data_IF_439638261590
#
_entry.id   IF_439638261590
#
_cell.length_a   1.000
_cell.length_b   1.000
_cell.length_c   1.000
_cell.angle_alpha   90.00
_cell.angle_beta   90.00
_cell.angle_gamma   90.00
#
_symmetry.space_group_name_H-M   'P 1'
#
loop_
_entity.id
_entity.type
_entity.pdbx_description
1 polymer ?
#
# COMPACT_ATOMS: atom_id res chain seq x y z
N UNK A 1 7.36 48.71 -49.94
CA UNK A 1 7.22 48.71 -51.26
C UNK A 1 6.05 47.48 -51.55
N UNK A 2 4.88 47.70 -51.71
CA UNK A 2 3.83 47.70 -52.88
C UNK A 2 3.81 45.97 -53.26
N UNK A 3 2.94 45.99 -52.63
CA UNK A 3 1.38 46.48 -53.37
C UNK A 3 0.81 44.97 -54.03
N UNK A 4 -0.13 44.10 -53.40
CA UNK A 4 -1.39 44.35 -54.15
C UNK A 4 -1.60 43.02 -54.86
N UNK A 5 -2.49 42.26 -55.03
CA UNK A 5 -3.86 42.39 -55.47
C UNK A 5 -4.69 41.21 -55.26
N UNK A 6 -5.97 40.91 -54.32
CA UNK A 6 -7.05 40.24 -55.27
C UNK A 6 -7.55 40.14 -56.56
N UNK A 7 -8.70 39.96 -56.94
CA UNK A 7 -9.91 38.90 -56.71
C UNK A 7 -10.24 38.20 -57.25
N UNK A 8 -11.36 37.46 -57.49
CA UNK A 8 -12.63 37.20 -57.99
C UNK A 8 -13.42 35.71 -57.73
N UNK A 9 -14.29 35.78 -57.49
CA UNK A 9 -15.61 36.05 -57.81
C UNK A 9 -16.72 34.28 -58.51
N UNK A 10 -17.30 33.77 -58.11
CA UNK A 10 -19.16 33.21 -58.80
C UNK A 10 -18.97 31.73 -59.27
N UNK A 11 -19.83 31.26 -58.51
CA UNK A 11 -20.76 31.49 -58.68
C UNK A 11 -21.98 30.10 -58.25
N UNK A 12 -23.04 30.84 -58.10
CA UNK A 12 -24.03 30.14 -57.51
C UNK A 12 -24.57 28.82 -58.24
N UNK A 13 -25.33 27.46 -57.73
CA UNK A 13 -26.34 27.25 -58.18
C UNK A 13 -26.56 26.11 -57.26
N UNK A 14 -28.30 26.47 -57.04
CA UNK A 14 -29.42 26.60 -55.78
C UNK A 14 -30.19 25.36 -56.77
N UNK A 15 -30.27 23.90 -55.96
CA UNK A 15 -31.42 23.24 -56.54
C UNK A 15 -32.13 22.24 -55.25
N UNK A 16 -33.34 23.45 -55.12
CA UNK A 16 -34.31 22.59 -54.86
C UNK A 16 -35.54 21.68 -54.76
N UNK A 17 -35.40 20.46 -54.63
CA UNK A 17 -36.89 19.67 -55.40
C UNK A 17 -36.95 19.41 -53.72
N UNK A 18 -38.68 19.49 -53.24
CA UNK A 18 -38.93 18.93 -52.26
C UNK A 18 -40.11 17.63 -52.75
N UNK A 19 -40.59 17.46 -51.58
CA UNK A 19 -42.09 16.51 -51.91
C UNK A 19 -42.44 15.18 -52.32
N UNK A 20 -42.00 14.24 -51.61
CA UNK A 20 -43.45 13.61 -51.20
C UNK A 20 -43.52 12.94 -49.91
N UNK A 21 -44.36 13.13 -49.30
CA UNK A 21 -44.86 12.57 -48.57
C UNK A 21 -45.66 11.09 -48.26
N UNK A 22 -45.51 10.29 -47.76
CA UNK A 22 -46.36 9.07 -47.88
C UNK A 22 -46.57 8.26 -46.37
N UNK A 23 -47.80 8.51 -46.06
CA UNK A 23 -47.80 7.67 -44.60
C UNK A 23 -48.59 6.06 -44.80
N UNK A 24 -48.02 5.14 -44.58
CA UNK A 24 -48.41 4.10 -44.48
C UNK A 24 -48.64 3.45 -42.69
N UNK A 25 -49.51 3.66 -41.91
CA UNK A 25 -49.85 2.60 -40.83
C UNK A 25 -50.20 1.17 -41.64
N UNK A 26 -49.16 0.27 -40.76
CA UNK A 26 -49.88 -1.26 -40.54
C UNK A 26 -49.19 -1.53 -39.48
N UNK A 27 -50.03 -1.88 -38.56
CA UNK A 27 -50.00 -2.37 -36.98
C UNK A 27 -49.76 -4.14 -37.10
N UNK A 28 -48.95 -4.25 -36.59
CA UNK A 28 -49.42 -5.43 -35.38
C UNK A 28 -47.90 -6.43 -35.35
N UNK A 29 -47.39 -5.98 -34.26
CA UNK A 29 -47.37 -7.04 -32.59
C UNK A 29 -46.88 -7.92 -32.48
N UNK A 30 -46.34 -7.64 -31.32
CA UNK A 30 -44.89 -8.71 -30.41
C UNK A 30 -43.40 -9.05 -30.90
N UNK A 31 -43.57 -8.66 -29.86
CA UNK A 31 -41.98 -8.99 -29.43
C UNK A 31 -41.51 -7.86 -28.40
N UNK A 32 -42.32 -7.58 -27.55
CA UNK A 32 -41.38 -6.66 -26.59
C UNK A 32 -40.20 -7.17 -25.61
N UNK A 33 -39.01 -7.49 -26.58
CA UNK A 33 -38.24 -7.57 -25.06
C UNK A 33 -38.23 -5.75 -24.26
N UNK A 34 -38.71 -5.93 -23.55
CA UNK A 34 -38.61 -5.28 -22.09
C UNK A 34 -37.28 -4.35 -22.42
N UNK A 35 -37.00 -3.67 -22.80
CA UNK A 35 -35.79 -2.49 -22.43
C UNK A 35 -36.51 -2.15 -21.17
N UNK A 36 -36.21 -2.65 -20.05
CA UNK A 36 -36.57 -2.48 -18.76
C UNK A 36 -35.89 -0.68 -18.82
N UNK A 37 -36.81 0.21 -18.23
CA UNK A 37 -36.13 1.25 -18.10
C UNK A 37 -35.21 1.18 -17.10
N UNK A 38 -33.70 0.76 -17.47
CA UNK A 38 -32.73 0.68 -16.19
C UNK A 38 -33.01 1.72 -15.26
N UNK A 39 -33.64 1.32 -13.56
CA UNK A 39 -33.80 2.08 -12.58
C UNK A 39 -32.57 2.03 -12.71
N UNK A 40 -31.97 3.64 -12.69
CA UNK A 40 -30.93 4.26 -11.91
C UNK A 40 -29.99 3.56 -11.05
N UNK A 41 -29.07 2.23 -11.24
CA UNK A 41 -28.75 1.14 -10.43
C UNK A 41 -27.92 1.90 -9.10
N UNK A 42 -27.62 3.03 -9.42
CA UNK A 42 -27.18 4.15 -8.24
C UNK A 42 -28.03 4.83 -7.60
N UNK A 43 -29.87 4.97 -8.01
CA UNK A 43 -30.69 5.98 -7.22
C UNK A 43 -30.64 5.89 -5.56
N UNK A 44 -30.07 4.67 -5.11
CA UNK A 44 -29.71 4.72 -3.50
C UNK A 44 -28.68 5.59 -3.61
N UNK A 45 -27.45 5.56 -3.79
CA UNK A 45 -26.26 6.19 -3.68
C UNK A 45 -26.92 7.75 -3.67
N UNK A 46 -26.49 8.31 -2.32
CA UNK A 46 -26.88 9.29 -2.23
C UNK A 46 -25.34 10.52 -2.85
N UNK A 47 -25.41 11.95 -3.30
CA UNK A 47 -24.54 12.37 -3.67
C UNK A 47 -23.38 13.01 -2.77
N UNK A 48 -22.21 12.09 -2.55
CA UNK A 48 -21.57 12.52 -1.08
C UNK A 48 -19.94 12.64 -1.42
N UNK A 49 -19.33 13.67 -0.94
CA UNK A 49 -17.98 13.49 -1.30
C UNK A 49 -17.35 13.49 -0.25
N UNK A 50 -16.46 12.65 0.16
CA UNK A 50 -15.49 11.62 0.96
C UNK A 50 -14.15 12.61 1.39
N UNK A 51 -13.84 13.21 2.37
CA UNK A 51 -12.58 13.73 2.54
C UNK A 51 -11.57 12.04 2.81
N UNK A 52 -10.46 12.46 2.36
CA UNK A 52 -9.63 11.10 1.97
C UNK A 52 -8.27 11.88 2.06
N UNK A 53 -7.48 11.12 2.98
CA UNK A 53 -6.40 11.58 3.26
C UNK A 53 -4.99 10.53 2.87
N UNK A 54 -3.80 11.89 2.10
CA UNK A 54 -2.75 10.45 2.08
C UNK A 54 -1.54 10.83 2.95
N UNK A 55 -0.82 10.69 3.84
CA UNK A 55 0.01 11.00 4.69
C UNK A 55 1.35 11.30 3.64
N UNK A 56 1.28 11.08 2.66
CA UNK A 56 2.56 11.20 1.56
C UNK A 56 2.19 12.48 0.64
N UNK A 57 3.47 12.96 0.06
CA UNK A 57 3.16 14.01 -0.90
C UNK A 57 1.99 13.26 -2.52
N UNK A 58 1.99 14.22 -3.21
CA UNK A 58 0.52 13.90 -4.18
C UNK A 58 1.31 12.76 -5.10
N UNK A 59 3.06 13.05 -5.51
CA UNK A 59 3.24 11.88 -6.30
C UNK A 59 3.88 10.81 -6.14
N UNK A 60 3.92 10.45 -4.55
CA UNK A 60 4.27 8.88 -4.48
C UNK A 60 2.74 8.15 -4.70
N UNK A 61 3.40 6.81 -4.51
CA UNK A 61 2.88 5.46 -4.97
C UNK A 61 1.82 5.52 -3.90
N UNK A 62 1.43 5.74 -2.82
CA UNK A 62 0.29 5.71 -1.83
C UNK A 62 -0.57 6.78 -2.50
N UNK A 63 -0.12 8.18 -3.22
CA UNK A 63 -1.15 8.70 -3.00
C UNK A 63 -1.80 8.82 -4.60
N UNK A 64 -0.76 7.99 -5.64
CA UNK A 64 -1.41 7.79 -6.71
C UNK A 64 -2.07 6.88 -7.24
N UNK A 65 -2.16 5.78 -6.02
CA UNK A 65 -3.61 4.98 -5.48
C UNK A 65 -4.55 5.15 -5.46
N UNK A 66 -4.79 6.16 -4.39
CA UNK A 66 -6.01 6.69 -4.08
C UNK A 66 -6.45 7.54 -5.31
N UNK A 67 -5.75 8.04 -6.52
CA UNK A 67 -6.16 8.68 -7.58
C UNK A 67 -6.79 7.47 -8.20
N UNK A 68 -6.22 6.45 -8.71
CA UNK A 68 -7.17 5.16 -9.19
C UNK A 68 -7.93 5.06 -8.67
N UNK A 69 -8.09 5.08 -7.07
CA UNK A 69 -9.16 4.65 -6.59
C UNK A 69 -10.40 5.74 -6.51
N UNK A 70 -9.90 6.69 -6.32
CA UNK A 70 -11.44 7.47 -7.07
C UNK A 70 -11.79 7.94 -7.81
N UNK A 71 -10.76 7.65 -9.27
CA UNK A 71 -11.67 7.31 -10.48
C UNK A 71 -11.98 6.37 -10.59
N UNK A 72 -12.03 4.92 -10.06
CA UNK A 72 -13.03 3.47 -10.22
C UNK A 72 -13.92 4.25 -9.32
N UNK A 73 -14.26 4.74 -8.02
CA UNK A 73 -15.00 5.26 -7.20
C UNK A 73 -16.33 5.65 -8.14
N UNK A 74 -15.72 7.11 -8.77
CA UNK A 74 -16.20 8.15 -9.32
C UNK A 74 -17.38 7.16 -10.65
N UNK A 75 -17.01 6.23 -11.29
CA UNK A 75 -17.08 5.62 -12.50
C UNK A 75 -17.99 4.55 -12.37
N UNK A 76 -17.77 3.46 -11.18
CA UNK A 76 -18.72 2.80 -10.47
C UNK A 76 -19.69 3.21 -9.87
N UNK A 77 -20.04 4.92 -9.63
CA UNK A 77 -21.04 5.77 -8.31
C UNK A 77 -21.59 6.45 -10.20
N UNK A 78 -21.33 6.98 -11.06
CA UNK A 78 -21.52 7.55 -11.74
C UNK A 78 -21.66 9.12 -11.21
N UNK A 79 -20.77 8.95 -10.35
CA UNK A 79 -20.19 10.49 -9.56
C UNK A 79 -20.94 10.62 -8.65
N UNK A 80 -21.40 10.22 -7.97
CA UNK A 80 -22.27 9.97 -6.40
C UNK A 80 -21.23 9.96 -5.75
N UNK A 81 -20.14 9.06 -5.39
CA UNK A 81 -19.38 9.34 -4.88
C UNK A 81 -18.19 9.66 -4.98
N UNK A 82 -17.66 11.00 -4.55
CA UNK A 82 -16.51 11.72 -4.65
C UNK A 82 -15.44 11.92 -3.91
N UNK A 83 -14.41 12.12 -3.79
CA UNK A 83 -12.91 12.19 -2.81
C UNK A 83 -12.61 13.48 -3.06
N UNK A 84 -12.76 14.40 -1.53
CA UNK A 84 -11.73 15.63 -1.30
C UNK A 84 -10.19 14.99 -1.08
N UNK A 85 -9.63 14.89 -1.99
CA UNK A 85 -8.04 14.61 -1.32
C UNK A 85 -7.17 15.58 -0.78
N UNK A 86 -6.64 14.67 0.67
CA UNK A 86 -5.74 15.96 1.41
C UNK A 86 -4.61 15.19 1.08
N UNK A 87 -3.53 15.71 1.05
CA UNK A 87 -2.24 15.51 0.59
C UNK A 87 -1.33 15.40 2.13
N UNK A 88 -0.06 14.85 2.34
CA UNK A 88 1.25 15.14 3.11
C UNK A 88 0.38 15.42 4.82
N UNK A 89 -0.26 15.16 5.15
CA UNK A 89 -1.25 15.23 6.44
C UNK A 89 -2.14 15.94 6.64
N UNK A 90 -2.18 16.85 5.55
CA UNK A 90 -3.30 18.67 5.90
C UNK A 90 -4.00 18.10 6.49
N UNK A 91 -4.85 17.07 7.06
CA UNK A 91 -5.98 17.56 7.73
C UNK A 91 -5.57 16.67 9.31
N UNK A 92 -4.52 15.98 9.10
CA UNK A 92 -4.14 15.09 10.96
C UNK A 92 -2.52 14.75 10.20
N UNK A 93 -1.78 14.88 11.29
CA UNK A 93 -0.62 14.47 11.43
C UNK A 93 -0.78 12.58 11.49
N UNK A 94 0.26 12.07 10.80
CA UNK A 94 -0.25 10.47 10.96
C UNK A 94 0.08 9.42 12.19
N UNK A 95 0.39 10.47 13.26
CA UNK A 95 0.33 9.90 14.38
C UNK A 95 -0.89 10.37 14.71
N UNK A 96 -1.60 10.97 14.32
CA UNK A 96 -2.90 11.50 14.88
C UNK A 96 -4.45 11.17 13.79
N UNK A 97 -4.07 10.39 12.51
CA UNK A 97 -4.98 10.12 11.95
C UNK A 97 -6.14 9.06 12.52
N UNK A 98 -5.59 8.35 13.30
CA UNK A 98 -6.71 7.47 13.48
C UNK A 98 -8.03 7.69 15.00
N UNK A 99 -7.20 9.08 15.43
CA UNK A 99 -8.41 10.02 15.92
C UNK A 99 -8.85 10.94 15.18
N UNK A 100 -8.61 11.28 14.09
CA UNK A 100 -9.18 12.19 13.11
C UNK A 100 -10.49 11.42 12.09
N UNK A 101 -10.28 10.00 12.13
CA UNK A 101 -11.24 9.04 11.45
C UNK A 101 -12.05 8.58 12.85
N UNK A 102 -11.83 8.29 13.65
CA UNK A 102 -12.69 7.93 14.76
C UNK A 102 -13.80 9.38 15.14
N UNK A 103 -12.89 10.50 14.92
CA UNK A 103 -14.18 11.97 15.03
C UNK A 103 -14.66 12.29 14.19
N UNK A 104 -14.55 11.55 12.73
CA UNK A 104 -14.91 11.72 11.74
C UNK A 104 -14.91 13.29 10.94
N UNK A 105 -13.55 13.75 11.22
CA UNK A 105 -12.24 15.00 10.40
C UNK A 105 -12.12 14.46 9.31
N UNK A 106 -11.45 13.14 8.84
CA UNK A 106 -11.35 12.59 7.87
C UNK A 106 -12.14 11.20 7.78
N UNK A 107 -13.05 10.82 6.52
CA UNK A 107 -13.46 9.46 6.38
C UNK A 107 -12.80 8.46 5.72
N UNK A 108 -12.06 8.97 4.99
CA UNK A 108 -10.88 7.73 5.15
C UNK A 108 -9.57 7.81 4.92
N UNK A 109 -8.99 7.19 5.40
CA UNK A 109 -7.05 7.54 5.00
C UNK A 109 -6.32 5.96 5.42
N UNK A 110 -4.96 5.92 4.87
CA UNK A 110 -4.30 5.33 5.41
C UNK A 110 -3.83 5.38 6.73
N UNK A 111 -3.33 4.36 7.54
CA UNK A 111 -3.44 4.89 9.52
C UNK A 111 -2.06 3.77 9.21
N UNK A 112 -1.55 3.80 10.71
CA UNK A 112 -0.46 3.22 11.33
C UNK A 112 -0.93 3.05 12.59
N UNK A 113 -1.17 1.30 13.06
CA UNK A 113 -1.76 1.08 14.46
C UNK A 113 -0.60 0.69 15.67
N UNK A 114 1.19 0.64 14.45
CA UNK A 114 2.03 0.10 14.87
C UNK A 114 2.15 1.40 16.07
N UNK A 115 1.66 2.92 15.89
CA UNK A 115 2.34 4.07 16.48
C UNK A 115 1.05 3.75 18.04
N UNK A 116 -0.04 2.95 18.07
CA UNK A 116 -1.06 3.22 18.68
C UNK A 116 -0.94 1.59 19.35
N UNK A 117 -0.12 1.01 19.78
CA UNK A 117 -0.17 -0.89 20.03
C UNK A 117 -0.85 -1.27 21.09
N UNK A 118 -0.99 -0.06 22.13
CA UNK A 118 -2.22 -0.45 23.20
C UNK A 118 -3.32 -0.71 22.58
N UNK A 119 -4.35 0.02 21.53
CA UNK A 119 -5.27 0.07 20.66
C UNK A 119 -5.51 -0.66 19.92
N UNK A 120 -4.23 -1.76 19.24
CA UNK A 120 -4.00 -2.15 18.28
C UNK A 120 -3.01 -3.80 18.79
N UNK A 121 -3.72 -4.62 19.84
CA UNK A 121 -3.05 -5.78 20.40
C UNK A 121 -2.70 -6.96 19.14
N UNK A 122 -3.60 -6.66 18.54
CA UNK A 122 -3.37 -7.76 17.44
C UNK A 122 -2.54 -7.76 16.46
N UNK A 123 -2.77 -6.44 15.62
CA UNK A 123 -2.09 -5.80 14.82
C UNK A 123 -0.22 -5.39 15.30
N UNK A 124 0.11 -5.20 16.56
CA UNK A 124 1.54 -5.48 16.88
C UNK A 124 1.36 -6.86 17.17
N UNK A 125 0.67 -8.04 17.38
CA UNK A 125 1.05 -9.02 17.51
C UNK A 125 1.56 -9.70 16.12
N UNK A 126 0.78 -9.29 14.84
CA UNK A 126 1.15 -9.50 13.44
C UNK A 126 2.50 -8.93 13.45
N UNK A 127 2.60 -7.78 13.66
CA UNK A 127 4.37 -7.40 13.40
C UNK A 127 5.32 -8.16 14.25
N UNK A 128 5.00 -8.40 15.06
CA UNK A 128 5.84 -9.18 15.96
C UNK A 128 6.55 -10.64 14.95
N UNK A 129 5.37 -10.71 14.17
CA UNK A 129 5.46 -12.08 13.26
C UNK A 129 6.20 -11.57 11.58
N UNK A 130 6.06 -10.40 11.42
CA UNK A 130 6.82 -10.68 9.78
C UNK A 130 7.88 -10.81 9.71
N UNK A 131 8.61 -11.14 10.71
CA UNK A 131 10.11 -11.93 10.57
C UNK A 131 9.87 -13.47 9.52
N UNK A 132 8.23 -13.67 9.53
CA UNK A 132 7.74 -14.75 8.72
C UNK A 132 7.52 -14.90 7.00
N UNK A 133 8.08 -13.48 6.98
CA UNK A 133 7.30 -12.96 5.63
C UNK A 133 8.98 -13.44 4.58
N UNK A 134 8.90 -13.77 3.86
CA UNK A 134 10.15 -14.31 2.70
C UNK A 134 10.95 -12.59 2.31
N UNK A 135 12.17 -12.42 2.29
CA UNK A 135 12.19 -12.08 1.43
C UNK A 135 11.95 -10.71 0.54
N UNK A 136 12.09 -9.54 0.10
CA UNK A 136 11.85 -8.96 -0.97
C UNK A 136 12.47 -9.48 -2.17
N UNK A 137 11.67 -9.15 -3.33
CA UNK A 137 10.41 -8.67 -3.76
C UNK A 137 9.00 -9.67 -3.93
N UNK A 138 9.30 -10.90 -2.99
CA UNK A 138 8.59 -11.66 -3.55
C UNK A 138 7.95 -12.04 -2.23
N UNK A 139 8.47 -11.66 -1.19
CA UNK A 139 7.70 -11.44 -0.03
C UNK A 139 6.51 -10.47 0.43
N UNK A 140 6.45 -9.58 -0.42
CA UNK A 140 5.67 -8.44 -0.21
C UNK A 140 4.34 -9.03 -0.93
N UNK A 141 4.37 -9.93 -2.11
CA UNK A 141 3.27 -10.88 -2.68
C UNK A 141 2.73 -11.56 -1.46
N UNK A 142 3.97 -12.23 -0.94
CA UNK A 142 3.18 -13.49 -0.06
C UNK A 142 2.98 -12.69 1.20
N UNK A 143 3.47 -12.06 1.93
CA UNK A 143 2.60 -11.18 3.15
C UNK A 143 1.81 -10.47 3.03
N UNK A 144 0.91 -9.56 1.92
CA UNK A 144 0.20 -9.00 1.62
C UNK A 144 -0.93 -9.96 1.44
N UNK A 145 -0.94 -11.08 0.67
CA UNK A 145 -2.04 -11.76 0.54
C UNK A 145 -2.29 -12.73 2.54
N UNK A 146 -1.24 -13.17 2.64
CA UNK A 146 -1.05 -14.13 3.97
C UNK A 146 -1.86 -13.14 5.20
N UNK A 147 -1.53 -11.76 5.16
CA UNK A 147 -1.98 -11.64 6.04
C UNK A 147 -3.41 -10.61 5.73
N UNK A 148 -3.72 -10.33 4.67
CA UNK A 148 -5.33 -10.15 4.37
C UNK A 148 -5.99 -11.27 4.70
N UNK A 149 -5.96 -12.18 4.63
CA UNK A 149 -6.06 -13.65 4.46
C UNK A 149 -6.30 -13.74 6.43
N UNK A 150 -5.59 -13.38 7.33
CA UNK A 150 -5.16 -13.54 8.72
C UNK A 150 -6.19 -12.44 8.69
N UNK A 151 -6.31 -11.30 8.88
CA UNK A 151 -6.78 -10.02 8.82
C UNK A 151 -8.60 -10.24 8.86
N UNK A 152 -8.89 -11.28 7.38
CA UNK A 152 -10.58 -11.83 7.69
C UNK A 152 -10.57 -12.88 8.34
N UNK A 153 -9.55 -13.12 8.95
CA UNK A 153 -10.45 -14.46 9.87
C UNK A 153 -11.25 -13.94 10.88
N UNK A 154 -11.25 -11.75 11.49
CA UNK A 154 -12.24 -12.04 12.13
C UNK A 154 -11.76 -11.00 12.79
N UNK A 155 -10.39 -10.79 13.64
CA UNK A 155 -9.68 -10.23 14.31
C UNK A 155 -9.48 -8.52 14.08
N UNK A 156 -9.63 -8.44 12.64
CA UNK A 156 -9.21 -7.02 12.13
C UNK A 156 -10.55 -6.36 12.77
N UNK A 157 -11.88 -6.61 11.75
CA UNK A 157 -13.00 -6.09 12.22
C UNK A 157 -13.04 -5.51 13.43
N UNK A 158 -13.28 -6.51 14.61
CA UNK A 158 -13.65 -6.20 16.12
C UNK A 158 -12.41 -5.24 16.63
N UNK A 159 -11.24 -5.55 16.46
CA UNK A 159 -9.92 -4.52 16.89
C UNK A 159 -10.75 -3.00 16.32
N UNK A 160 -10.62 -2.85 15.18
CA UNK A 160 -10.79 -1.92 14.11
C UNK A 160 -12.10 -1.14 14.62
N UNK A 161 -13.64 -1.53 14.47
CA UNK A 161 -14.68 -1.30 15.38
C UNK A 161 -14.42 -0.42 16.89
N UNK A 162 -13.91 -0.99 17.49
CA UNK A 162 -13.63 -1.07 19.09
C UNK A 162 -12.55 0.64 18.64
N UNK A 163 -12.01 0.79 17.94
CA UNK A 163 -11.27 2.17 17.89
C UNK A 163 -12.27 3.24 16.54
N UNK A 164 -13.29 2.60 16.61
CA UNK A 164 -14.33 3.33 15.60
C UNK A 164 -14.27 3.87 13.49
N UNK A 165 -13.57 2.98 13.83
CA UNK A 165 -12.99 2.53 12.38
C UNK A 165 -13.36 1.51 11.71
N UNK A 166 -13.64 1.31 10.51
CA UNK A 166 -14.18 0.38 9.32
C UNK A 166 -12.81 -0.07 8.80
N UNK A 167 -12.19 -1.43 8.69
CA UNK A 167 -11.59 -1.51 7.49
C UNK A 167 -11.74 -1.68 6.27
N UNK A 168 -10.67 -1.23 5.57
CA UNK A 168 -10.92 -1.54 3.86
C UNK A 168 -10.43 -2.34 3.30
N UNK A 169 -8.58 -2.39 3.85
CA UNK A 169 -7.70 -3.11 3.70
C UNK A 169 -7.03 -3.71 4.85
N UNK A 170 -6.62 -4.38 5.32
CA UNK A 170 -5.75 -4.74 6.03
C UNK A 170 -4.83 -6.11 5.81
N UNK A 171 -3.42 -5.55 5.20
CA UNK A 171 -2.57 -4.61 5.14
C UNK A 171 -3.63 -4.21 4.19
N UNK A 172 -3.55 -2.56 3.80
CA UNK A 172 -3.14 -2.15 2.75
C UNK A 172 -2.00 -1.89 1.46
N UNK A 173 -0.85 -2.06 1.86
CA UNK A 173 0.38 -2.40 1.74
C UNK A 173 1.33 -2.91 2.23
N UNK A 174 2.24 -3.92 2.09
CA UNK A 174 3.42 -4.40 2.58
C UNK A 174 4.74 -4.67 2.25
N UNK A 175 5.14 -4.26 3.15
CA UNK A 175 6.98 -3.39 2.96
C UNK A 175 7.28 -5.33 3.43
N UNK A 176 7.85 -6.40 2.25
CA UNK A 176 8.26 -7.86 2.96
C UNK A 176 10.07 -7.91 3.95
N UNK A 177 10.51 -6.56 3.89
CA UNK A 177 11.70 -6.38 4.48
C UNK A 177 12.20 -5.30 4.97
N UNK A 178 12.25 -4.79 5.77
CA UNK A 178 13.32 -3.58 6.05
C UNK A 178 14.58 -3.29 6.15
N UNK A 179 15.39 -2.61 5.63
CA UNK A 179 16.92 -3.08 5.17
C UNK A 179 17.80 -1.48 6.28
N UNK A 180 19.03 -1.93 6.43
CA UNK A 180 19.49 -0.79 7.01
C UNK A 180 20.47 0.21 6.29
N UNK A 181 20.40 1.69 6.32
CA UNK A 181 21.47 2.45 5.34
C UNK A 181 21.64 3.22 6.44
N UNK A 182 23.27 3.83 6.17
CA UNK A 182 23.74 4.39 7.23
C UNK A 182 24.63 5.44 6.14
N UNK A 183 24.54 6.50 6.68
CA UNK A 183 25.78 7.62 6.38
C UNK A 183 26.80 7.83 6.48
N UNK A 184 27.74 7.23 7.33
CA UNK A 184 29.73 7.53 7.26
C UNK A 184 30.07 6.11 7.29
N UNK A 185 29.77 4.78 7.86
CA UNK A 185 30.19 3.90 7.67
C UNK A 185 29.21 2.40 7.27
N UNK A 186 29.50 1.61 7.04
CA UNK A 186 28.62 0.37 6.99
C UNK A 186 28.67 -0.45 8.05
N UNK A 187 27.46 -1.07 8.35
CA UNK A 187 27.16 -1.95 9.87
C UNK A 187 26.97 -3.68 9.04
N UNK A 188 28.40 -4.38 9.07
CA UNK A 188 27.84 -5.77 9.03
C UNK A 188 28.23 -6.58 9.38
N UNK A 189 29.15 -6.33 10.70
CA UNK A 189 29.07 -7.54 11.84
C UNK A 189 28.93 -7.02 13.29
N UNK A 190 28.97 -7.78 13.83
CA UNK A 190 28.33 -7.02 15.56
C UNK A 190 28.97 -6.19 15.68
N UNK A 191 30.18 -6.13 15.69
CA UNK A 191 31.61 -5.57 16.21
C UNK A 191 31.23 -3.94 15.45
N UNK A 192 30.78 -3.97 14.11
CA UNK A 192 30.14 -2.78 13.28
C UNK A 192 28.94 -2.27 14.24
N UNK A 193 27.74 -2.83 14.84
CA UNK A 193 27.01 -2.72 14.99
C UNK A 193 26.78 -1.98 16.30
N UNK A 194 27.99 -2.46 17.29
CA UNK A 194 27.51 -1.92 18.64
C UNK A 194 27.74 -0.41 18.72
N UNK A 195 26.69 -0.23 19.45
CA UNK A 195 26.19 1.47 19.85
C UNK A 195 26.02 2.73 18.62
N UNK A 196 26.19 1.84 17.41
CA UNK A 196 25.58 2.60 16.49
C UNK A 196 23.66 3.00 16.67
N UNK A 197 23.46 4.46 16.50
CA UNK A 197 22.28 4.77 16.57
C UNK A 197 21.94 4.82 15.59
N UNK A 198 20.63 4.01 15.58
CA UNK A 198 20.07 3.56 14.68
C UNK A 198 17.98 3.98 14.89
N UNK A 199 17.71 4.99 13.62
CA UNK A 199 16.04 5.50 13.46
C UNK A 199 15.67 4.10 13.23
N UNK A 200 14.65 3.92 14.03
CA UNK A 200 13.52 2.21 14.08
C UNK A 200 12.17 2.77 13.48
N UNK A 201 11.42 2.33 12.56
CA UNK A 201 9.98 2.63 11.91
C UNK A 201 8.97 2.08 13.26
N UNK A 202 8.97 1.10 14.33
CA UNK A 202 8.36 0.79 15.49
C UNK A 202 9.02 0.38 16.55
N UNK A 203 8.44 -0.09 17.83
CA UNK A 203 8.91 -0.73 18.33
C UNK A 203 9.34 -2.15 18.49
N UNK A 204 8.86 -2.98 17.45
CA UNK A 204 9.31 -4.32 17.13
C UNK A 204 11.14 -4.50 16.19
N UNK A 205 11.12 -3.17 15.41
CA UNK A 205 12.14 -3.25 14.96
C UNK A 205 13.61 -2.49 15.78
N UNK A 206 12.54 -1.73 17.25
CA UNK A 206 13.81 -1.29 17.92
C UNK A 206 13.92 -2.49 19.31
N UNK A 207 13.78 -3.48 19.06
CA UNK A 207 13.68 -4.59 19.43
C UNK A 207 15.26 -5.24 18.73
N UNK A 208 15.22 -5.74 17.72
CA UNK A 208 15.48 -6.08 16.87
C UNK A 208 17.05 -5.10 17.01
N UNK A 209 17.06 -4.13 16.20
CA UNK A 209 18.09 -3.07 16.36
C UNK A 209 18.93 -2.89 17.69
N UNK A 210 18.35 -3.29 19.54
CA UNK A 210 18.94 -3.52 20.55
C UNK A 210 19.70 -4.99 20.61
N UNK A 211 18.95 -5.71 20.07
CA UNK A 211 19.34 -7.05 19.60
C UNK A 211 20.85 -7.38 18.75
N UNK A 212 20.80 -6.57 17.78
CA UNK A 212 21.94 -6.25 17.35
C UNK A 212 23.23 -5.28 17.81
N UNK A 213 23.35 -4.84 19.41
CA UNK A 213 23.77 -4.26 19.77
C UNK A 213 23.97 -2.41 19.50
N UNK A 214 22.89 -2.10 18.84
CA UNK A 214 22.16 -0.94 18.16
C UNK A 214 21.49 -0.35 19.13
N UNK A 215 21.78 0.86 19.61
CA UNK A 215 20.63 2.13 20.37
C UNK A 215 19.97 2.55 19.23
N UNK A 216 18.68 2.19 19.57
CA UNK A 216 17.49 2.59 18.57
C UNK A 216 16.85 4.67 19.40
N UNK A 217 16.87 4.96 18.49
CA UNK A 217 16.83 6.58 18.49
C UNK A 217 15.43 6.67 17.65
N UNK A 218 14.33 7.79 18.62
CA UNK A 218 12.88 8.37 18.07
C UNK A 218 13.76 9.29 17.38
N UNK A 219 13.28 9.49 15.86
CA UNK A 219 13.10 10.51 14.90
C UNK A 219 12.22 10.61 14.32
N UNK A 220 11.28 11.21 14.21
CA UNK A 220 10.82 11.40 12.69
C UNK A 220 10.81 11.38 11.47
N UNK A 221 10.30 10.89 10.35
CA UNK A 221 10.34 10.75 9.21
C UNK A 221 10.91 12.42 8.82
N UNK A 222 10.50 13.49 9.26
CA UNK A 222 10.38 14.82 8.50
C UNK A 222 11.74 15.24 9.27
N UNK A 223 12.37 14.58 10.26
CA UNK A 223 13.24 15.38 10.87
C UNK A 223 14.64 13.92 10.50
N UNK A 224 14.62 12.96 9.82
CA UNK A 224 15.60 11.86 9.57
C UNK A 224 16.46 12.39 8.58
N UNK A 225 16.01 13.19 7.19
CA UNK A 225 17.23 13.62 6.59
C UNK A 225 18.31 14.16 7.29
N UNK A 226 17.98 15.28 8.15
CA UNK A 226 19.13 16.07 8.61
C UNK A 226 19.42 15.64 9.72
N UNK A 227 18.63 14.48 10.33
CA UNK A 227 19.80 13.68 11.21
C UNK A 227 20.41 12.83 11.16
N UNK A 228 20.13 12.29 9.81
CA UNK A 228 21.31 11.52 9.05
C UNK A 228 22.38 12.24 8.77
N UNK A 229 22.27 13.46 8.05
CA UNK A 229 22.92 14.59 7.46
C UNK A 229 24.08 15.04 8.81
N UNK A 230 23.83 15.20 9.91
CA UNK A 230 24.14 15.89 10.49
C UNK A 230 24.77 14.68 11.93
N UNK A 231 24.31 13.39 11.30
CA UNK A 231 25.00 12.33 12.20
C UNK A 231 24.54 12.08 13.80
N UNK A 232 23.29 12.75 14.15
CA UNK A 232 22.43 12.55 15.08
C UNK A 232 22.07 11.43 15.36
N UNK A 233 21.77 10.54 14.02
CA UNK A 233 21.15 9.18 13.72
C UNK A 233 22.39 8.52 12.74
N UNK A 234 23.22 7.36 12.86
CA UNK A 234 24.16 6.91 12.14
C UNK A 234 23.68 6.29 11.24
N UNK A 235 22.82 5.45 11.53
CA UNK A 235 21.78 4.46 10.22
C UNK A 235 20.12 4.46 10.76
N UNK A 236 19.51 4.44 9.73
CA UNK A 236 18.15 3.79 9.23
C UNK A 236 17.31 2.58 8.62
N UNK A 237 17.00 2.29 9.87
CA UNK A 237 15.46 0.99 9.19
C UNK A 237 14.71 1.70 8.92
N UNK A 238 14.92 1.21 7.10
CA UNK A 238 14.03 1.57 6.11
C UNK A 238 13.67 1.15 5.05
N UNK A 239 12.28 1.39 4.23
CA UNK A 239 11.90 1.14 3.17
C UNK A 239 12.89 1.63 2.32
N UNK A 240 12.76 1.17 1.10
CA UNK A 240 13.83 1.52 -0.81
C UNK A 240 12.47 3.18 -0.77
N UNK A 241 11.47 2.34 -1.00
CA UNK A 241 10.59 3.78 -1.01
C UNK A 241 10.61 4.94 -0.32
N UNK A 242 11.04 4.47 1.50
CA UNK A 242 11.00 5.74 2.02
C UNK A 242 12.46 6.43 2.04
N UNK A 243 13.43 5.52 1.63
CA UNK A 243 14.65 6.03 1.07
C UNK A 243 14.43 7.24 0.36
N UNK A 244 13.81 6.71 -0.79
CA UNK A 244 13.27 7.59 -2.17
C UNK A 244 12.59 8.99 -1.40
N UNK A 245 11.34 8.51 -0.80
CA UNK A 245 10.17 10.12 -0.56
C UNK A 245 10.73 10.35 0.42
N UNK A 246 11.80 10.52 1.00
CA UNK A 246 12.44 11.49 2.20
C UNK A 246 14.03 12.00 1.61
N UNK A 247 14.12 11.35 0.08
CA UNK A 247 15.42 12.01 -0.14
C UNK A 247 17.00 11.63 0.55
N UNK A 248 16.36 10.56 1.32
CA UNK A 248 17.85 10.42 1.78
C UNK A 248 19.14 9.56 0.84
N UNK A 249 19.16 8.92 -0.56
CA UNK A 249 19.61 9.24 -1.49
C UNK A 249 21.16 9.54 -0.85
N UNK A 250 20.67 10.92 -0.88
CA UNK A 250 21.85 12.31 -0.97
C UNK A 250 22.05 12.24 0.35
N UNK A 251 21.90 11.75 1.19
CA UNK A 251 22.60 11.43 2.70
C UNK A 251 23.60 10.06 3.20
N UNK A 252 22.87 9.09 2.40
CA UNK A 252 23.35 7.96 2.82
C UNK A 252 24.89 7.28 1.66
N UNK A 253 25.67 6.94 2.19
CA UNK A 253 27.14 5.90 1.74
C UNK A 253 26.61 4.52 1.60
N UNK A 254 26.19 4.21 2.56
CA UNK A 254 26.02 2.73 2.77
C UNK A 254 24.29 1.90 2.83
N UNK A 255 24.08 1.03 2.07
CA UNK A 255 22.97 -0.03 2.00
C UNK A 255 23.39 -1.54 2.39
N UNK A 256 23.03 -1.37 3.70
CA UNK A 256 22.76 -3.12 4.03
C UNK A 256 21.87 -3.71 3.16
N UNK A 257 22.10 -4.61 2.46
CA UNK A 257 20.98 -5.10 1.79
C UNK A 257 21.42 -6.84 1.66
N UNK A 258 21.05 -7.69 2.95
CA UNK A 258 21.11 -9.00 2.83
C UNK A 258 19.55 -9.88 2.49
N UNK A 259 20.13 -10.82 1.52
CA UNK A 259 18.87 -11.79 1.33
C UNK A 259 18.70 -13.13 2.50
N UNK A 260 19.53 -13.42 3.37
CA UNK A 260 19.28 -14.36 4.02
C UNK A 260 18.61 -13.96 5.34
N UNK A 261 18.84 -12.76 6.06
CA UNK A 261 18.65 -12.24 7.13
C UNK A 261 18.34 -10.73 7.29
N UNK A 262 17.64 -9.92 7.49
CA UNK A 262 17.20 -8.48 7.19
C UNK A 262 16.44 -8.54 8.58
N UNK A 263 15.95 -6.88 8.71
CA UNK A 263 15.11 -6.51 9.65
C UNK A 263 13.44 -7.00 8.94
N UNK A 264 12.75 -7.58 10.12
CA UNK A 264 11.22 -7.68 9.92
C UNK A 264 10.84 -6.67 8.82
N UNK A 265 9.67 -7.33 8.05
CA UNK A 265 8.40 -6.87 7.24
C UNK A 265 7.84 -6.04 7.82
N UNK A 266 7.05 -4.91 7.46
CA UNK A 266 6.32 -3.85 8.04
C UNK A 266 5.12 -3.99 6.97
N UNK A 267 3.66 -4.02 8.15
CA UNK A 267 2.49 -4.37 7.61
C UNK A 267 2.01 -3.22 7.95
N UNK A 268 1.91 -2.73 8.99
CA UNK A 268 0.91 -1.92 9.57
C UNK A 268 0.65 -0.44 9.38
N UNK A 269 0.43 -0.76 7.76
CA UNK A 269 -0.17 0.33 6.71
C UNK A 269 -1.95 -0.15 6.54
N UNK A 270 -2.39 0.46 6.82
CA UNK A 270 -3.96 -0.30 6.53
C UNK A 270 -4.81 1.05 6.41
N UNK A 271 -5.83 0.54 5.13
CA UNK A 271 -6.47 1.44 4.47
C UNK A 271 -8.26 1.35 5.60
N UNK A 272 -8.68 2.31 5.94
CA UNK A 272 -9.97 2.29 6.97
C UNK A 272 -10.55 3.66 6.32
N UNK A 273 -12.12 3.51 6.78
CA UNK A 273 -12.93 4.74 6.52
C UNK A 273 -13.29 4.64 8.47
N UNK A 274 -14.09 5.92 8.48
CA UNK A 274 -14.74 6.76 9.59
C UNK A 274 -15.76 5.70 10.01
N UNK A 275 -15.98 4.74 11.03
CA UNK A 275 -17.07 4.13 10.87
C UNK A 275 -17.90 4.94 11.23
N UNK A 276 -18.53 6.11 11.88
CA UNK A 276 -19.27 7.12 11.85
C UNK A 276 -19.93 6.95 10.30
N UNK A 277 -19.49 7.12 9.60
CA UNK A 277 -19.79 7.71 8.43
C UNK A 277 -19.69 6.80 7.14
N UNK A 278 -19.11 5.24 7.36
CA UNK A 278 -19.57 4.03 6.45
C UNK A 278 -21.15 3.48 7.57
N UNK A 279 -21.30 3.72 8.24
CA UNK A 279 -22.69 3.18 8.87
C UNK A 279 -23.75 4.15 8.34
N UNK A 280 -24.08 5.28 7.93
CA UNK A 280 -24.47 6.15 7.28
C UNK A 280 -24.76 5.76 5.92
N UNK A 281 -23.89 5.29 5.15
CA UNK A 281 -23.75 4.50 3.82
C UNK A 281 -24.70 3.73 3.55
N UNK A 282 -25.71 3.45 1.90
CA UNK A 282 -26.45 2.36 1.89
C UNK A 282 -25.26 1.21 1.34
N UNK A 283 -25.92 0.04 1.56
CA UNK A 283 -25.17 -1.10 1.43
C UNK A 283 -24.49 -1.55 0.10
N UNK A 284 -25.11 -0.50 -0.91
CA UNK A 284 -24.62 -0.44 -2.43
C UNK A 284 -23.50 0.37 -2.59
N UNK A 285 -23.13 1.62 -1.50
CA UNK A 285 -22.34 2.31 -1.41
C UNK A 285 -20.97 1.56 -1.01
N UNK A 286 -21.41 0.87 0.21
CA UNK A 286 -20.32 0.28 1.10
C UNK A 286 -19.89 -0.78 -0.04
N UNK A 287 -20.45 -1.56 -0.80
CA UNK A 287 -19.86 -2.62 -1.73
C UNK A 287 -18.89 -1.78 -2.92
N UNK A 288 -19.36 -0.79 -3.04
CA UNK A 288 -18.24 0.29 -4.23
C UNK A 288 -17.07 0.45 -3.35
N UNK A 289 -17.10 0.66 -2.48
CA UNK A 289 -15.94 1.36 -1.73
C UNK A 289 -14.97 -0.17 -1.65
N UNK A 290 -15.81 -1.13 -0.70
CA UNK A 290 -15.22 -2.67 -0.64
C UNK A 290 -14.52 -3.29 -2.16
N UNK A 291 -15.24 -3.32 -3.16
CA UNK A 291 -14.92 -3.74 -3.74
C UNK A 291 -14.01 -3.08 -4.78
N UNK A 292 -13.78 -2.10 -4.76
CA UNK A 292 -13.01 -0.58 -5.91
C UNK A 292 -11.45 -0.92 -4.98
N UNK A 293 -11.58 -0.55 -3.34
CA UNK A 293 -10.35 -0.69 -2.78
C UNK A 293 -9.38 -2.26 -2.86
N UNK A 294 -10.37 -3.02 -3.32
CA UNK A 294 -9.53 -4.42 -3.55
C UNK A 294 -8.89 -4.37 -5.17
N UNK A 295 -9.82 -4.11 -6.14
CA UNK A 295 -9.71 -3.98 -7.73
C UNK A 295 -9.16 -2.75 -8.06
N UNK A 296 -9.06 -1.82 -7.68
CA UNK A 296 -8.22 -0.29 -8.01
C UNK A 296 -7.43 -0.18 -7.07
N UNK A 297 -7.58 0.14 -5.74
CA UNK A 297 -6.04 0.40 -4.90
C UNK A 297 -5.22 -0.51 -4.85
N UNK A 298 -5.39 -1.17 -4.27
CA UNK A 298 -4.56 -2.88 -4.08
C UNK A 298 -3.53 -2.75 -5.73
N UNK A 299 -3.98 -3.26 -6.36
CA UNK A 299 -3.27 -2.81 -7.12
C UNK A 299 -1.83 -1.88 -7.89
N UNK A 300 -2.73 -0.86 -7.59
CA UNK A 300 -2.21 0.25 -7.69
C UNK A 300 -0.90 0.67 -6.98
N UNK A 301 -1.17 0.42 -5.53
CA UNK A 301 -0.18 0.65 -4.31
C UNK A 301 0.76 -0.53 -4.73
N UNK A 302 0.27 -2.10 -4.87
CA UNK A 302 1.31 -2.80 -4.75
C UNK A 302 2.36 -2.68 -6.03
N UNK A 303 1.68 -2.53 -7.42
CA UNK A 303 2.88 -2.28 -8.32
C UNK A 303 3.76 -0.42 -8.35
N UNK A 304 2.92 0.28 -7.51
CA UNK A 304 3.62 1.27 -7.80
C UNK A 304 4.55 1.71 -6.35
N UNK A 305 4.16 0.41 -5.53
CA UNK A 305 5.12 0.09 -4.69
C UNK A 305 7.00 -0.42 -5.03
N UNK A 306 6.25 -1.82 -5.59
CA UNK A 306 7.72 -2.05 -6.24
C UNK A 306 7.97 -1.47 -7.51
N UNK A 307 7.83 -1.14 -8.76
CA UNK A 307 8.23 -0.23 -9.53
C UNK A 307 9.22 1.01 -8.43
N UNK A 308 9.02 1.68 -7.33
CA UNK A 308 9.43 2.46 -6.99
C UNK A 308 10.44 2.06 -6.56
N UNK A 309 10.59 0.71 -5.46
CA UNK A 309 11.95 0.17 -4.89
C UNK A 309 13.01 0.08 -5.83
N UNK A 310 12.51 -0.32 -7.44
CA UNK A 310 13.39 -1.12 -8.21
C UNK A 310 13.90 0.60 -8.54
N UNK A 311 13.59 1.42 -8.65
CA UNK A 311 13.84 3.15 -9.27
C UNK A 311 14.60 3.47 -8.49
N UNK A 312 14.39 3.67 -6.84
CA UNK A 312 15.14 3.74 -5.70
C UNK A 312 16.53 3.07 -5.57
N UNK A 313 17.04 1.82 -5.98
CA UNK A 313 17.76 0.67 -6.05
C UNK A 313 18.49 1.11 -7.28
N UNK A 314 18.31 1.84 -8.41
CA UNK A 314 18.46 2.38 -9.31
C UNK A 314 19.29 3.52 -9.31
N UNK A 315 18.72 4.60 -8.42
CA UNK A 315 19.17 5.94 -8.33
C UNK A 315 20.51 5.89 -7.00
N UNK A 316 19.82 4.84 -6.09
CA UNK A 316 21.09 5.23 -5.24
C UNK A 316 22.57 4.39 -5.59
N UNK A 317 22.77 2.98 -6.78
CA UNK A 317 23.79 3.06 -7.52
C UNK A 317 24.35 4.26 -8.09
N UNK A 318 23.97 5.15 -8.91
CA UNK A 318 24.30 5.73 -9.68
C UNK A 318 24.86 7.08 -9.03
N UNK A 319 23.99 7.49 -7.46
CA UNK A 319 24.80 8.19 -6.44
C UNK A 319 25.66 7.68 -5.75
N UNK A 320 25.90 6.58 -6.34
CA UNK A 320 27.45 5.99 -5.96
C UNK A 320 27.27 5.03 -4.48
N UNK A 321 26.12 4.89 -3.97
CA UNK A 321 25.59 4.48 -3.05
C UNK A 321 26.28 2.76 -2.80
N UNK A 322 26.54 2.54 -1.71
CA UNK A 322 27.55 1.27 -1.58
C UNK A 322 26.87 0.02 -0.96
N UNK A 323 26.43 -1.52 -2.09
CA UNK A 323 25.49 -2.37 -1.38
C UNK A 323 26.50 -3.24 -0.74
N UNK A 324 25.95 -3.66 0.62
CA UNK A 324 26.46 -4.69 1.34
C UNK A 324 25.82 -5.73 2.10
N UNK A 325 26.24 -6.88 1.80
CA UNK A 325 25.52 -8.07 2.96
C UNK A 325 26.16 -7.82 3.81
N UNK A 326 25.24 -8.81 4.91
CA UNK A 326 25.64 -8.85 6.42
C UNK A 326 27.06 -10.29 7.04
N UNK A 327 27.64 -9.49 7.81
CA UNK A 327 28.32 -11.33 7.91
C UNK A 327 27.79 -12.43 8.72
N UNK A 328 28.28 -13.27 8.82
CA UNK A 328 27.16 -14.71 9.43
C UNK A 328 26.91 -14.62 11.34
N UNK A 329 28.07 -13.68 11.84
CA UNK A 329 28.16 -13.42 13.34
C UNK A 329 26.55 -12.09 13.28
N UNK A 330 26.27 -11.42 12.24
CA UNK A 330 25.60 -10.40 12.54
C UNK A 330 24.10 -11.01 11.83
N UNK A 331 23.80 -11.85 11.12
CA UNK A 331 22.81 -12.67 10.75
C UNK A 331 21.91 -13.44 11.52
N UNK A 332 23.01 -14.36 12.16
CA UNK A 332 23.08 -15.30 13.63
C UNK A 332 22.48 -15.04 14.63
N UNK A 333 22.53 -13.57 14.30
CA UNK A 333 21.90 -13.31 16.09
C UNK A 333 20.62 -12.80 15.71
N UNK A 334 20.55 -12.11 14.36
CA UNK A 334 18.91 -11.25 14.17
C UNK A 334 18.24 -12.52 13.92
N UNK A 335 18.74 -13.82 13.44
CA UNK A 335 18.04 -15.24 13.16
C UNK A 335 17.29 -15.72 14.48
N UNK A 336 18.23 -15.62 15.91
CA UNK A 336 18.22 -16.16 16.82
C UNK A 336 17.57 -15.08 17.25
N UNK A 337 17.45 -13.88 17.50
CA UNK A 337 16.12 -12.93 18.02
C UNK A 337 15.13 -12.79 17.16
N UNK A 338 15.13 -13.58 16.25
CA UNK A 338 13.79 -13.76 15.60
C UNK A 338 12.70 -14.37 15.85
N UNK A 339 13.94 -15.79 15.86
CA UNK A 339 12.96 -17.22 16.39
C UNK A 339 12.38 -17.11 18.19
N UNK A 340 13.12 -16.39 18.63
CA UNK A 340 12.68 -15.41 20.24
C UNK A 340 11.74 -14.70 20.02
N UNK A 341 11.92 -13.92 19.53
CA UNK A 341 10.24 -13.16 19.35
C UNK A 341 9.15 -14.36 18.88
N UNK A 342 9.12 -15.02 17.81
CA UNK A 342 8.13 -16.35 17.57
C UNK A 342 7.96 -16.99 19.08
N UNK A 343 8.75 -17.18 19.01
CA UNK A 343 8.89 -18.38 20.79
C UNK A 343 7.72 -17.54 22.15
N UNK A 344 8.35 -16.61 22.26
CA UNK A 344 7.33 -15.41 23.09
C UNK A 344 6.48 -15.33 22.63
N UNK A 345 5.88 -14.71 21.21
CA UNK A 345 4.43 -14.82 20.72
C UNK A 345 3.60 -16.34 21.23
N UNK A 346 4.20 -17.49 21.01
CA UNK A 346 4.10 -18.57 20.81
C UNK A 346 3.05 -19.26 22.65
N UNK A 347 4.00 -18.74 23.58
CA UNK A 347 4.15 -18.54 24.77
C UNK A 347 3.27 -17.56 25.67
N UNK A 348 2.77 -16.79 24.83
CA UNK A 348 1.95 -15.78 25.50
C UNK A 348 -0.14 -16.66 25.79
N UNK A 349 -0.48 -15.94 26.87
CA UNK A 349 -1.74 -16.28 27.47
C UNK A 349 -2.53 -15.77 26.43
N UNK A 350 -4.23 -16.56 26.16
CA UNK A 350 -4.74 -16.01 25.25
C UNK A 350 -4.58 -16.43 24.00
N UNK A 351 -4.46 -17.52 23.11
CA UNK A 351 -3.84 -17.71 21.88
C UNK A 351 -2.68 -17.87 21.19
N UNK A 352 -1.46 -17.43 21.93
CA UNK A 352 -0.64 -17.31 21.05
C UNK A 352 0.17 -18.46 20.01
N UNK A 353 -0.55 -19.36 20.49
CA UNK A 353 -0.03 -20.63 19.85
C UNK A 353 -0.49 -20.80 18.99
N UNK A 354 -2.06 -20.44 19.00
CA UNK A 354 -3.24 -20.15 17.49
C UNK A 354 -2.76 -19.07 16.76
N UNK A 355 -2.58 -17.91 16.71
CA UNK A 355 -2.27 -16.78 16.75
C UNK A 355 -0.75 -17.63 16.13
N UNK A 356 0.09 -18.22 16.25
CA UNK A 356 1.41 -18.27 15.40
C UNK A 356 1.05 -19.49 14.43
N UNK A 357 0.31 -20.08 14.95
CA UNK A 357 -0.17 -21.39 13.91
C UNK A 357 -1.13 -21.02 12.86
N UNK A 358 -1.65 -19.92 13.05
CA UNK A 358 -2.64 -19.04 11.81
C UNK A 358 -1.26 -18.82 11.15
N UNK A 359 -0.75 -17.89 11.79
CA UNK A 359 0.29 -16.49 10.83
C UNK A 359 1.17 -17.47 9.76
N UNK A 360 1.85 -18.49 10.32
CA UNK A 360 2.65 -19.50 9.58
C UNK A 360 1.89 -20.35 8.57
N UNK A 361 0.41 -20.72 8.67
CA UNK A 361 -0.35 -21.33 7.57
C UNK A 361 -0.61 -20.49 6.35
N UNK A 362 -1.22 -19.51 6.51
CA UNK A 362 -1.34 -18.28 5.43
C UNK A 362 0.06 -18.12 5.21
N UNK A 363 1.24 -17.84 5.47
CA UNK A 363 2.42 -17.65 4.91
C UNK A 363 2.57 -18.57 4.28
N UNK A 364 2.75 -19.46 4.83
CA UNK A 364 3.41 -21.19 3.76
C UNK A 364 2.38 -21.28 2.63
N UNK A 365 1.04 -21.18 2.74
CA UNK A 365 -0.49 -21.20 1.61
C UNK A 365 0.13 -19.99 0.55
N UNK A 366 0.27 -18.50 0.90
CA UNK A 366 0.43 -17.81 -0.01
C UNK A 366 1.93 -17.64 -0.51
N UNK A 367 2.79 -18.33 0.26
CA UNK A 367 4.58 -18.56 -0.54
C UNK A 367 4.38 -19.48 -1.56
N UNK A 368 3.56 -20.47 -1.55
CA UNK A 368 2.63 -21.36 -2.61
C UNK A 368 2.34 -21.01 -3.63
N UNK A 369 1.29 -20.07 -3.23
CA UNK A 369 0.42 -19.61 -4.53
C UNK A 369 1.40 -18.64 -5.50
N UNK A 370 1.60 -17.58 -4.94
CA UNK A 370 2.89 -16.17 -5.24
C UNK A 370 3.83 -17.58 -6.34
N UNK A 371 4.73 -18.65 -5.89
CA UNK A 371 5.42 -19.37 -6.78
C UNK A 371 4.38 -20.16 -7.66
N UNK A 372 3.45 -20.19 -7.41
CA UNK A 372 2.70 -21.41 -8.12
C UNK A 372 2.36 -20.48 -9.50
N UNK A 373 1.63 -19.50 -9.04
CA UNK A 373 1.52 -18.06 -10.53
C UNK A 373 2.72 -17.61 -11.29
N UNK A 374 3.83 -18.38 -10.46
CA UNK A 374 5.12 -17.42 -11.84
C UNK A 374 5.69 -16.17 -10.92
N UNK A 375 5.60 -16.21 -10.05
CA UNK A 375 6.06 -14.50 -10.08
C UNK A 375 7.42 -14.74 -9.40
N UNK A 376 8.11 -15.91 -8.80
CA UNK A 376 8.96 -16.04 -8.58
C UNK A 376 10.56 -15.54 -9.44
N UNK A 377 9.86 -16.20 -10.74
CA UNK A 377 10.97 -16.22 -11.71
C UNK A 377 10.67 -14.90 -12.16
N UNK A 378 9.52 -14.01 -12.47
CA UNK A 378 8.88 -12.61 -13.26
C UNK A 378 9.95 -12.08 -12.02
N UNK A 379 9.87 -12.01 -10.67
CA UNK A 379 10.42 -10.79 -9.54
C UNK A 379 12.09 -10.90 -9.32
N UNK A 380 12.82 -12.76 -9.34
CA UNK A 380 13.79 -12.58 -9.07
C UNK A 380 14.52 -12.57 -7.69
N UNK A 381 15.88 -11.97 -7.77
CA UNK A 381 16.12 -11.47 -6.10
C UNK A 381 16.30 -9.87 -6.53
N UNK A 382 16.32 -9.62 -5.12
CA UNK A 382 16.08 -7.86 -4.90
C UNK A 382 17.64 -7.06 -6.14
N UNK A 383 18.56 -7.81 -6.36
CA UNK A 383 19.68 -7.28 -6.84
C UNK A 383 18.95 -7.40 -8.58
N UNK A 384 18.20 -8.25 -9.09
CA UNK A 384 18.06 -8.49 -10.30
C UNK A 384 16.46 -7.85 -10.64
N UNK A 385 15.66 -7.60 -9.62
CA UNK A 385 14.74 -6.39 -9.59
C UNK A 385 15.04 -5.08 -9.95
N UNK A 386 15.91 -4.90 -9.30
CA UNK A 386 16.62 -3.40 -9.51
C UNK A 386 17.36 -3.05 -10.85
N UNK A 387 17.25 -4.08 -11.62
CA UNK A 387 18.26 -3.66 -12.49
C UNK A 387 17.52 -4.14 -14.17
N UNK A 388 16.17 -3.78 -14.28
CA UNK A 388 15.33 -4.00 -15.40
C UNK A 388 14.18 -4.78 -15.50
N UNK A 389 13.72 -5.08 -14.66
CA UNK A 389 12.31 -5.58 -15.04
C UNK A 389 11.08 -5.12 -14.07
N UNK A 390 11.08 -3.80 -13.39
CA UNK A 390 9.79 -2.66 -12.61
C UNK A 390 9.25 -2.22 -14.25
N UNK A 391 7.77 -2.09 -14.03
CA UNK A 391 7.02 -1.84 -15.21
C UNK A 391 6.72 -3.06 -15.97
N UNK A 392 7.07 -4.12 -15.84
CA UNK A 392 6.61 -5.59 -16.90
C UNK A 392 5.65 -6.69 -15.76
N UNK A 393 5.65 -6.39 -14.28
CA UNK A 393 5.31 -7.23 -13.82
C UNK A 393 3.29 -7.30 -13.71
N UNK A 394 2.88 -8.57 -14.12
CA UNK A 394 1.19 -7.84 -14.47
C UNK A 394 0.88 -9.07 -12.84
N UNK A 395 -0.09 -8.37 -12.35
CA UNK A 395 -0.64 -8.64 -10.99
C UNK A 395 -1.81 -9.19 -10.96
N UNK A 396 -2.34 -8.97 -11.84
CA UNK A 396 -3.86 -10.12 -12.40
C UNK A 396 -3.83 -11.04 -11.66
N UNK A 397 -3.30 -12.05 -11.90
CA UNK A 397 -3.78 -13.30 -11.29
C UNK A 397 -3.50 -12.98 -9.49
N UNK A 398 -2.66 -12.52 -8.92
CA UNK A 398 -2.13 -12.46 -7.65
C UNK A 398 -3.32 -11.61 -6.86
N UNK A 399 -3.94 -10.35 -7.60
CA UNK A 399 -5.04 -9.23 -7.14
C UNK A 399 -6.93 -10.33 -7.33
N UNK A 400 -6.59 -11.40 -8.44
CA UNK A 400 -7.63 -11.86 -8.30
C UNK A 400 -8.05 -12.33 -7.60
N UNK A 401 -6.92 -13.29 -6.90
CA UNK A 401 -6.84 -14.11 -5.33
C UNK A 401 -7.03 -13.47 -4.53
N UNK A 402 -6.64 -12.31 -4.27
CA UNK A 402 -6.95 -11.42 -2.71
C UNK A 402 -8.49 -10.85 -3.33
N UNK A 403 -9.21 -10.25 -4.48
CA UNK A 403 -10.21 -10.12 -4.20
C UNK A 403 -11.06 -11.30 -4.71
N UNK A 404 -11.18 -12.51 -4.79
CA UNK A 404 -11.69 -13.61 -4.00
C UNK A 404 -11.95 -14.35 -3.03
N UNK A 405 -10.74 -14.03 -2.18
CA UNK A 405 -10.44 -13.89 -0.27
C UNK A 405 -12.00 -13.41 -0.04
N UNK A 406 -11.72 -11.59 -0.11
CA UNK A 406 -12.50 -10.58 -0.15
C UNK A 406 -13.80 -10.83 -0.74
N UNK A 407 -14.21 -11.68 -1.30
CA UNK A 407 -15.67 -11.90 -1.51
C UNK A 407 -17.00 -12.39 -0.46
N UNK A 408 -16.27 -13.21 0.36
CA UNK A 408 -16.66 -14.18 1.46
C UNK A 408 -16.77 -12.86 2.65
N UNK A 409 -16.56 -11.58 2.57
CA UNK A 409 -16.58 -10.47 3.65
C UNK A 409 -17.10 -9.24 3.12
N UNK A 410 -17.58 -9.34 2.22
CA UNK A 410 -18.46 -8.41 1.26
C UNK A 410 -20.06 -7.79 1.90
N UNK A 411 -19.54 -6.46 1.82
CA UNK A 411 -20.64 -6.10 3.17
C UNK A 411 -22.28 -6.59 2.28
#
# INVERSE_FOLDING_TARGET
>A
MRVASSPARAGKKLYIVAVVMTVMMAACSTGGADRGSGADRFADIPEMTLRVQSANAPDTAPSRAFTVWQEAVEEATDGRLTFEMFYAGALAPLDEVEEALSSGLVDIATHVPAYSPAEFPHDSTVQRLNSLVEPAPLGTLQGLGAQTEFALGGWAEDQFAAQGLKPLLVPAAMISSMQLVCGDEPVRSLAEAEGIRVRVPSEHHGTEATALGMTPTATTNAELYEAVQRGIVDCAVMSPQDVRDLGLVDVIDHWMLDQQAGFSGFSSFHLSMSKSTWDTLPVEAQRVLWDTAGEAYLPAITEGYLNDVAETMSQAADAGVQFHSWRDDLRERMLAHQSAVIDSVRGEKDDGEAVVAGVVETHEKWAKLVRDLGYETQLGSFETWSSGSAGQLQLDSFIGSVVELREAHRP
#
